data_IF_194597868133
#
_entry.id   IF_194597868133
#
_cell.length_a   1.000
_cell.length_b   1.000
_cell.length_c   1.000
_cell.angle_alpha   90.00
_cell.angle_beta   90.00
_cell.angle_gamma   90.00
#
_symmetry.space_group_name_H-M   'P 1'
#
loop_
_entity.id
_entity.type
_entity.pdbx_description
1 polymer ?
#
# COMPACT_ATOMS: atom_id res chain seq x y z
N UNK A 1 -44.00 -27.90 43.33
CA UNK A 1 -43.61 -27.35 42.48
C UNK A 1 -42.15 -26.41 42.81
N UNK A 2 -41.36 -27.02 42.42
CA UNK A 2 -40.00 -26.13 42.73
C UNK A 2 -39.14 -25.62 41.44
N UNK A 3 -38.68 -24.29 41.86
CA UNK A 3 -38.24 -23.20 40.45
C UNK A 3 -37.11 -23.91 39.84
N UNK A 4 -36.98 -23.92 38.59
CA UNK A 4 -35.80 -24.60 37.61
C UNK A 4 -35.11 -23.12 37.63
N UNK A 5 -33.41 -23.64 38.43
CA UNK A 5 -32.36 -22.89 38.09
C UNK A 5 -31.93 -23.19 36.48
N UNK A 6 -31.78 -21.24 36.35
CA UNK A 6 -30.94 -21.00 35.06
C UNK A 6 -29.19 -21.06 35.33
N UNK A 7 -28.93 -22.25 34.47
CA UNK A 7 -27.04 -22.11 34.73
C UNK A 7 -26.86 -21.12 33.82
N UNK A 8 -26.30 -20.07 34.61
CA UNK A 8 -25.61 -18.80 33.85
C UNK A 8 -24.33 -19.42 32.97
N UNK A 9 -24.09 -19.45 31.76
CA UNK A 9 -23.04 -20.15 31.31
C UNK A 9 -22.11 -18.69 31.18
N UNK A 10 -21.50 -18.26 31.77
CA UNK A 10 -20.25 -17.01 31.70
C UNK A 10 -19.65 -18.18 30.59
N UNK A 11 -19.38 -17.94 29.46
CA UNK A 11 -18.75 -18.38 28.38
C UNK A 11 -17.14 -17.76 28.71
N UNK A 12 -16.14 -18.62 28.90
CA UNK A 12 -14.61 -18.14 29.26
C UNK A 12 -14.26 -17.81 27.78
N UNK A 13 -14.07 -16.54 27.52
CA UNK A 13 -13.06 -15.88 26.59
C UNK A 13 -11.85 -17.16 26.71
N UNK A 14 -11.37 -17.78 25.44
CA UNK A 14 -9.93 -18.05 24.80
C UNK A 14 -9.06 -17.34 25.82
N UNK A 15 -8.25 -17.45 26.95
CA UNK A 15 -7.32 -16.90 27.22
C UNK A 15 -6.21 -16.78 25.92
N UNK A 16 -5.59 -15.87 25.20
CA UNK A 16 -4.93 -15.53 24.74
C UNK A 16 -4.90 -14.88 23.29
N UNK A 17 -6.16 -14.16 23.27
CA UNK A 17 -6.39 -13.14 22.00
C UNK A 17 -6.24 -11.85 22.32
N UNK A 18 -4.97 -11.38 21.81
CA UNK A 18 -4.19 -10.34 21.79
C UNK A 18 -5.43 -9.12 21.26
N UNK A 19 -5.82 -8.41 21.78
CA UNK A 19 -6.84 -7.29 21.49
C UNK A 19 -5.94 -6.50 20.43
N UNK A 20 -6.77 -5.73 19.81
CA UNK A 20 -5.71 -4.45 18.44
C UNK A 20 -7.11 -3.35 19.06
N UNK A 21 -6.16 -2.73 19.17
CA UNK A 21 -6.45 -1.06 18.90
C UNK A 21 -5.92 -0.22 17.55
N UNK A 22 -6.63 0.74 17.22
CA UNK A 22 -6.65 1.20 15.64
C UNK A 22 -7.31 2.88 16.50
N UNK A 23 -6.72 3.66 15.43
CA UNK A 23 -7.41 5.12 15.23
C UNK A 23 -7.00 5.08 14.02
N UNK A 24 -7.85 5.91 13.38
CA UNK A 24 -8.33 6.57 11.98
C UNK A 24 -8.44 7.86 11.83
N UNK A 25 -7.95 8.41 10.33
CA UNK A 25 -7.87 9.89 9.93
C UNK A 25 -8.15 9.27 8.26
N UNK A 26 -8.43 10.78 7.69
CA UNK A 26 -9.08 10.56 6.38
C UNK A 26 -8.17 12.07 6.07
N UNK A 27 -6.86 11.43 5.09
CA UNK A 27 -6.03 11.88 3.95
C UNK A 27 -5.65 11.27 2.98
N UNK A 28 -5.46 12.41 2.34
CA UNK A 28 -5.22 11.76 0.06
C UNK A 28 -6.03 11.53 -0.29
N UNK A 29 -7.69 11.77 0.37
CA UNK A 29 -8.88 11.07 -0.19
C UNK A 29 -9.24 9.98 0.10
N UNK A 30 -8.41 9.10 1.14
CA UNK A 30 -8.81 7.91 1.31
C UNK A 30 -8.77 8.14 3.23
N UNK A 31 -9.15 6.99 3.29
CA UNK A 31 -8.86 6.54 5.27
C UNK A 31 -7.85 5.91 5.52
N UNK A 32 -7.23 6.53 6.32
CA UNK A 32 -5.79 6.29 6.87
C UNK A 32 -5.65 5.60 8.43
N UNK A 33 -5.52 4.46 8.80
CA UNK A 33 -5.66 3.62 9.88
C UNK A 33 -4.61 3.19 10.26
N UNK A 34 -4.12 3.55 11.94
CA UNK A 34 -2.90 2.49 12.27
C UNK A 34 -3.27 1.87 13.26
N UNK A 35 -2.98 0.31 13.39
CA UNK A 35 -3.70 -0.48 14.05
C UNK A 35 -2.54 -1.23 14.92
N UNK A 36 -2.76 -1.46 16.53
CA UNK A 36 -1.11 -1.91 17.01
C UNK A 36 -1.82 -3.18 18.12
N UNK A 37 -1.03 -4.04 18.45
CA UNK A 37 -1.67 -4.79 19.59
C UNK A 37 -1.42 -4.34 20.63
N UNK A 38 -2.57 -4.56 21.87
CA UNK A 38 -2.77 -3.96 23.22
C UNK A 38 -1.22 -4.45 24.18
N UNK A 39 -0.48 -3.87 24.75
CA UNK A 39 0.38 -4.60 25.18
C UNK A 39 -0.05 -5.19 26.40
N UNK A 40 0.67 -6.77 27.10
CA UNK A 40 -0.10 -7.17 27.80
C UNK A 40 0.82 -6.53 29.36
N UNK A 41 -0.55 -6.61 29.98
CA UNK A 41 -0.41 -5.56 31.46
C UNK A 41 0.02 -4.33 31.32
N UNK A 42 -0.18 -3.85 30.21
CA UNK A 42 0.05 -1.92 30.58
C UNK A 42 -1.54 -1.63 30.59
N UNK A 43 -1.79 0.07 31.23
CA UNK A 43 -3.07 0.31 31.52
C UNK A 43 -3.54 1.27 30.39
N UNK A 44 -4.94 0.28 30.39
CA UNK A 44 -5.96 0.70 28.96
C UNK A 44 -5.46 2.64 28.20
N UNK A 45 -5.19 3.24 29.38
CA UNK A 45 -4.98 4.54 29.07
C UNK A 45 -3.83 5.11 28.31
N UNK A 46 -2.67 3.84 29.40
CA UNK A 46 -1.36 4.89 28.69
C UNK A 46 -1.37 3.67 27.10
N UNK A 47 -1.46 3.08 26.68
CA UNK A 47 -1.35 2.35 25.50
C UNK A 47 -2.75 3.27 24.61
N UNK A 48 -3.77 3.66 24.79
CA UNK A 48 -4.51 4.83 24.17
C UNK A 48 -3.79 6.08 23.99
N UNK A 49 -3.03 6.56 24.51
CA UNK A 49 -2.37 7.75 24.40
C UNK A 49 -1.41 7.72 23.97
N UNK A 50 -0.66 6.80 23.89
CA UNK A 50 0.68 6.36 22.87
C UNK A 50 0.41 5.90 21.58
N UNK A 51 -0.74 5.32 21.18
CA UNK A 51 -1.33 5.05 19.94
C UNK A 51 -1.84 6.49 19.11
N UNK A 52 -2.77 7.42 20.14
CA UNK A 52 -2.76 8.81 19.92
C UNK A 52 -1.51 9.21 19.44
N UNK A 53 -1.19 9.57 20.32
CA UNK A 53 0.36 10.46 20.19
C UNK A 53 1.10 10.33 18.61
N UNK A 54 0.99 8.68 18.31
CA UNK A 54 2.15 8.02 17.41
C UNK A 54 0.87 8.47 15.89
N UNK A 55 -0.44 8.57 15.63
CA UNK A 55 -1.45 8.46 15.08
C UNK A 55 -1.11 9.99 14.74
N UNK A 56 -0.86 10.98 15.58
CA UNK A 56 -0.90 12.56 14.98
C UNK A 56 0.09 12.91 14.47
N UNK A 57 1.32 12.14 14.81
CA UNK A 57 2.80 11.88 14.03
C UNK A 57 2.30 11.77 12.16
N UNK A 58 1.88 10.16 12.36
CA UNK A 58 1.27 10.12 10.85
C UNK A 58 0.47 11.09 10.46
N UNK A 59 -0.53 11.16 10.93
CA UNK A 59 -1.48 12.02 10.22
C UNK A 59 -0.79 13.15 10.50
N UNK A 60 0.01 14.40 10.43
CA UNK A 60 0.73 15.51 10.08
C UNK A 60 1.85 15.17 8.95
N UNK A 61 2.66 14.38 8.87
CA UNK A 61 3.52 13.84 7.83
C UNK A 61 2.11 13.71 6.81
N UNK A 62 1.24 13.07 6.70
CA UNK A 62 0.11 12.54 5.54
C UNK A 62 0.00 13.78 5.17
N UNK A 63 -0.29 15.17 6.20
CA UNK A 63 -0.49 16.50 5.99
C UNK A 63 -0.44 16.74 5.27
N UNK A 64 1.05 17.32 5.40
CA UNK A 64 2.36 17.88 5.23
C UNK A 64 2.73 17.54 3.48
N UNK A 65 2.52 16.11 2.86
CA UNK A 65 2.38 15.82 2.11
C UNK A 65 1.45 16.05 0.88
N UNK A 66 0.35 15.79 1.62
CA UNK A 66 -1.23 16.45 1.05
C UNK A 66 -0.95 17.68 0.48
N UNK A 67 -0.53 18.43 1.20
CA UNK A 67 -0.45 19.81 1.23
C UNK A 67 0.68 20.26 0.33
N UNK A 68 1.69 19.43 -0.27
CA UNK A 68 2.79 19.98 -1.20
C UNK A 68 2.12 19.40 -2.48
N UNK A 69 2.01 17.76 -2.65
CA UNK A 69 1.83 17.14 -3.66
C UNK A 69 0.14 16.94 -4.46
N UNK A 70 -0.39 17.03 -3.67
CA UNK A 70 -2.24 17.32 -3.86
C UNK A 70 -2.18 18.16 -5.40
N UNK A 71 -2.21 17.45 -6.35
CA UNK A 71 -3.23 17.73 -7.37
C UNK A 71 -4.69 18.79 -7.78
N UNK A 72 -5.27 18.45 -6.64
CA UNK A 72 -6.39 18.74 -5.99
C UNK A 72 -6.73 20.29 -5.38
N UNK A 73 -5.29 20.40 -4.28
CA UNK A 73 -4.66 21.90 -4.05
C UNK A 73 -4.25 22.80 -4.56
N UNK A 74 -5.02 24.05 -4.94
CA UNK A 74 -4.74 25.12 -6.12
C UNK A 74 -2.76 25.50 -5.55
N UNK A 75 -2.94 25.86 -4.64
CA UNK A 75 -1.80 26.89 -3.98
C UNK A 75 -0.53 25.48 -3.70
N UNK A 76 -0.82 24.03 -3.91
CA UNK A 76 0.15 23.11 -3.59
C UNK A 76 1.45 23.16 -4.46
N UNK A 77 2.50 22.86 -4.58
CA UNK A 77 3.57 22.62 -5.16
C UNK A 77 3.37 22.26 -6.29
N UNK A 78 2.63 20.83 -6.28
CA UNK A 78 2.44 20.13 -7.62
C UNK A 78 1.84 20.59 -8.43
N UNK A 79 0.50 21.30 -7.92
CA UNK A 79 -0.15 22.53 -8.72
C UNK A 79 0.52 23.39 -9.41
N UNK A 80 1.48 24.10 -8.60
CA UNK A 80 2.25 25.44 -9.37
C UNK A 80 3.20 24.65 -10.32
N UNK A 81 3.78 24.05 -10.05
CA UNK A 81 4.83 23.14 -11.01
C UNK A 81 3.93 22.78 -12.33
N UNK A 82 2.78 22.08 -11.75
CA UNK A 82 1.57 21.57 -13.17
C UNK A 82 1.03 22.91 -14.08
N UNK A 83 1.22 23.89 -13.40
CA UNK A 83 0.62 25.20 -13.93
C UNK A 83 1.77 25.91 -14.82
N UNK A 84 2.93 25.40 -14.65
CA UNK A 84 3.95 26.43 -15.15
C UNK A 84 4.56 27.90 -14.18
N UNK A 85 3.92 27.53 -13.37
CA UNK A 85 4.04 28.76 -12.03
C UNK A 85 5.32 28.15 -11.28
N UNK A 86 5.79 27.56 -11.43
CA UNK A 86 6.91 27.47 -10.47
C UNK A 86 7.74 26.12 -11.41
N UNK A 87 8.93 26.21 -11.71
CA UNK A 87 9.87 25.36 -12.31
C UNK A 87 10.38 24.50 -11.24
N UNK A 88 10.62 23.53 -12.19
CA UNK A 88 10.55 21.97 -11.09
C UNK A 88 11.92 21.82 -10.54
N UNK A 89 13.04 23.22 -10.76
CA UNK A 89 14.43 23.67 -10.69
C UNK A 89 14.43 24.47 -9.14
N UNK A 90 13.03 25.06 -9.49
CA UNK A 90 13.10 25.80 -8.19
C UNK A 90 12.11 25.47 -6.91
N UNK A 91 11.31 24.11 -7.55
CA UNK A 91 10.50 23.40 -6.51
C UNK A 91 11.99 22.71 -5.28
N UNK A 92 10.89 22.19 -3.93
CA UNK A 92 11.66 21.79 -3.16
C UNK A 92 12.23 20.80 -3.19
N UNK A 93 13.76 20.26 -2.44
CA UNK A 93 14.29 19.53 -2.47
C UNK A 93 13.39 17.78 -2.87
N UNK A 94 12.63 17.85 -1.61
CA UNK A 94 11.53 16.86 -1.79
C UNK A 94 10.54 16.62 -3.37
N UNK A 95 10.07 17.69 -3.72
CA UNK A 95 9.71 17.57 -5.75
C UNK A 95 10.17 17.37 -6.00
N UNK A 96 11.47 17.55 -6.05
CA UNK A 96 12.94 16.86 -7.09
C UNK A 96 13.21 15.36 -6.55
N UNK A 97 13.80 15.17 -5.72
CA UNK A 97 13.57 13.69 -5.34
C UNK A 97 12.89 12.51 -5.74
N UNK A 98 11.49 13.29 -5.16
CA UNK A 98 10.33 12.26 -5.70
C UNK A 98 9.93 12.26 -7.15
N UNK A 99 10.42 13.46 -7.90
CA UNK A 99 10.15 13.41 -9.43
C UNK A 99 11.43 12.50 -9.55
N UNK A 100 12.70 12.86 -9.56
CA UNK A 100 13.44 11.75 -9.82
C UNK A 100 13.34 10.24 -9.59
N UNK A 101 12.85 9.77 -8.44
CA UNK A 101 12.33 8.84 -8.06
C UNK A 101 11.33 8.40 -9.21
N UNK A 102 10.65 8.80 -9.32
CA UNK A 102 9.25 8.93 -10.50
C UNK A 102 9.48 8.35 -11.78
N UNK A 103 10.66 9.13 -12.59
CA UNK A 103 11.82 8.79 -13.72
C UNK A 103 12.42 7.69 -13.77
N UNK A 104 12.99 7.50 -12.35
CA UNK A 104 13.47 5.41 -11.95
C UNK A 104 12.91 5.10 -12.46
N UNK A 105 10.85 5.12 -11.76
CA UNK A 105 10.37 3.83 -11.86
C UNK A 105 9.62 3.62 -13.02
N UNK A 106 9.64 4.87 -14.05
CA UNK A 106 9.15 5.30 -15.22
C UNK A 106 10.25 4.11 -16.65
N UNK A 107 11.89 4.34 -15.99
CA UNK A 107 12.40 3.77 -16.72
C UNK A 107 12.75 2.15 -16.19
N UNK A 108 12.45 2.05 -14.96
CA UNK A 108 12.08 0.17 -14.70
C UNK A 108 11.35 -0.51 -15.31
N UNK A 109 10.16 0.38 -15.42
CA UNK A 109 8.77 -0.81 -16.08
C UNK A 109 8.45 0.23 -16.96
N UNK A 110 9.45 0.17 -17.61
CA UNK A 110 9.48 0.33 -19.66
C UNK A 110 8.22 1.10 -19.93
N UNK A 111 8.13 2.22 -18.98
CA UNK A 111 6.80 3.86 -19.30
C UNK A 111 5.57 2.68 -19.06
N UNK A 112 5.31 2.03 -18.52
CA UNK A 112 4.13 1.17 -17.80
C UNK A 112 3.49 2.65 -16.50
N UNK A 113 4.52 2.54 -15.83
CA UNK A 113 4.64 3.84 -14.82
C UNK A 113 5.14 4.78 -14.67
N UNK A 114 4.73 6.54 -15.00
CA UNK A 114 4.39 7.78 -15.23
C UNK A 114 4.48 8.89 -14.75
N UNK A 115 5.18 9.54 -14.32
CA UNK A 115 4.84 10.39 -13.79
C UNK A 115 4.22 11.93 -14.34
N UNK A 116 4.45 11.39 -15.78
CA UNK A 116 3.77 12.58 -16.82
C UNK A 116 2.27 12.18 -17.70
N UNK A 117 1.13 12.94 -16.92
CA UNK A 117 -0.02 12.51 -17.70
C UNK A 117 -0.28 12.67 -19.53
N UNK A 118 -0.91 12.16 -20.13
CA UNK A 118 -1.42 12.28 -20.98
C UNK A 118 -1.34 13.51 -21.51
N UNK A 119 -2.13 14.60 -20.68
CA UNK A 119 -2.10 15.86 -21.34
C UNK A 119 -0.76 16.85 -20.76
N UNK A 120 0.40 16.15 -20.51
CA UNK A 120 1.79 16.84 -20.25
C UNK A 120 2.01 17.28 -18.58
N UNK A 121 0.46 17.23 -17.99
CA UNK A 121 1.25 17.75 -16.75
C UNK A 121 1.57 16.66 -15.83
N UNK A 122 2.17 16.94 -14.81
CA UNK A 122 3.24 16.35 -14.08
C UNK A 122 2.26 15.66 -12.33
N UNK A 123 1.98 14.60 -12.53
CA UNK A 123 1.17 13.81 -11.76
C UNK A 123 2.50 12.42 -10.98
N UNK A 124 2.49 13.19 -9.54
CA UNK A 124 3.58 11.92 -8.24
C UNK A 124 2.32 11.41 -7.40
N UNK A 125 0.85 11.72 -8.11
CA UNK A 125 -0.32 10.50 -6.82
C UNK A 125 0.07 9.13 -6.96
N UNK A 126 0.77 8.54 -7.73
CA UNK A 126 1.15 6.59 -7.96
C UNK A 126 2.41 6.89 -7.18
N UNK A 127 3.21 7.65 -6.84
CA UNK A 127 4.35 7.29 -5.40
C UNK A 127 4.32 7.94 -4.42
N UNK A 128 3.38 9.13 -4.23
CA UNK A 128 3.85 10.07 -3.04
C UNK A 128 2.34 9.06 -2.14
N UNK A 129 1.90 8.20 -2.20
CA UNK A 129 0.98 7.58 -1.44
C UNK A 129 2.04 6.21 -0.21
N UNK A 130 2.58 5.88 -1.30
CA UNK A 130 3.66 4.78 -1.28
C UNK A 130 4.43 5.37 -0.43
N UNK A 131 5.01 6.74 -0.74
CA UNK A 131 6.13 7.60 -0.15
C UNK A 131 5.47 7.62 1.38
N UNK A 132 4.27 7.96 1.76
CA UNK A 132 4.01 8.79 2.96
C UNK A 132 3.88 7.52 3.71
N UNK A 133 3.04 6.49 3.36
CA UNK A 133 3.14 5.25 4.31
C UNK A 133 4.55 4.66 4.39
N UNK A 134 5.64 4.84 3.75
CA UNK A 134 6.82 4.38 4.00
C UNK A 134 7.68 5.47 4.69
N UNK A 135 7.37 6.73 4.97
CA UNK A 135 7.83 7.76 5.93
C UNK A 135 7.14 7.21 7.37
N UNK A 136 6.04 7.62 7.15
CA UNK A 136 5.09 7.14 9.13
C UNK A 136 5.88 5.94 9.21
N UNK A 137 6.24 4.61 8.59
CA UNK A 137 6.53 3.47 9.53
C UNK A 137 7.88 3.91 9.82
N UNK A 138 8.64 4.69 8.96
CA UNK A 138 10.01 4.90 9.76
C UNK A 138 9.94 6.26 11.21
N UNK A 139 8.60 6.74 11.18
CA UNK A 139 8.08 7.50 12.41
C UNK A 139 8.05 6.84 13.26
N UNK A 140 6.94 5.53 13.07
CA UNK A 140 6.65 4.33 13.98
C UNK A 140 7.37 3.81 14.54
N UNK A 141 8.95 3.10 14.05
CA UNK A 141 9.85 2.73 14.50
C UNK A 141 10.64 3.19 15.51
N UNK A 142 11.11 5.01 14.90
CA UNK A 142 11.72 5.65 15.80
C UNK A 142 11.16 5.92 17.18
N UNK A 143 9.26 6.34 17.04
CA UNK A 143 8.97 6.17 18.51
C UNK A 143 9.03 5.13 19.40
N UNK A 144 9.58 3.90 18.95
CA UNK A 144 9.72 2.73 19.39
C UNK A 144 8.30 1.89 19.17
N UNK A 145 7.89 1.96 18.25
CA UNK A 145 6.26 1.10 17.73
C UNK A 145 7.11 -0.20 17.33
N UNK A 146 7.10 -1.19 17.32
CA UNK A 146 7.29 -2.28 16.25
C UNK A 146 6.57 -3.42 16.26
N UNK A 147 5.73 -3.19 16.72
CA UNK A 147 4.56 -4.16 16.49
C UNK A 147 2.89 -3.15 15.99
N UNK A 148 3.36 -3.31 14.32
CA UNK A 148 1.95 -2.12 14.02
C UNK A 148 1.49 -2.93 12.39
N UNK A 149 0.02 -2.19 12.50
CA UNK A 149 -0.34 -2.32 10.37
C UNK A 149 -0.74 -0.57 10.55
N UNK A 150 -0.35 -0.27 9.29
CA UNK A 150 -0.50 1.07 8.47
C UNK A 150 -1.57 0.76 7.33
N UNK A 151 -2.69 1.08 6.98
CA UNK A 151 -3.61 1.08 5.59
C UNK A 151 -3.91 2.05 5.72
N UNK A 152 -3.78 2.66 4.41
CA UNK A 152 -3.92 3.65 3.50
C UNK A 152 -4.59 3.45 2.41
N UNK A 153 -6.66 3.54 2.33
CA UNK A 153 -7.03 2.89 1.21
C UNK A 153 -6.43 2.20 0.28
N UNK A 154 -6.41 0.72 1.63
CA UNK A 154 -6.11 -0.61 1.19
C UNK A 154 -4.63 -0.89 0.69
N UNK A 155 -3.75 0.19 0.93
CA UNK A 155 -2.44 -0.04 0.98
C UNK A 155 -1.67 0.00 2.43
N UNK A 156 -1.38 -1.79 2.70
CA UNK A 156 -0.79 -2.24 3.56
C UNK A 156 0.67 -1.98 3.98
N UNK A 157 1.26 -1.28 5.09
CA UNK A 157 2.67 -1.81 5.29
C UNK A 157 2.79 -2.31 7.14
N UNK A 158 3.29 -3.34 6.98
CA UNK A 158 3.80 -3.75 8.80
C UNK A 158 5.03 -4.20 9.15
N UNK A 159 4.58 -3.96 10.62
CA UNK A 159 5.71 -4.56 11.46
C UNK A 159 5.50 -5.38 12.34
N UNK A 160 6.71 -6.25 12.61
CA UNK A 160 6.11 -7.06 13.94
C UNK A 160 4.97 -8.37 13.83
N UNK A 161 4.05 -8.03 14.81
CA UNK A 161 3.61 -9.39 14.37
C UNK A 161 1.83 -8.56 15.50
N UNK A 162 0.98 -9.18 14.85
CA UNK A 162 -0.59 -8.91 15.58
C UNK A 162 -0.54 -9.68 17.12
N UNK A 163 0.18 -10.05 16.96
CA UNK A 163 0.27 -11.31 18.51
C UNK A 163 0.93 -11.75 18.60
N UNK A 164 3.08 -10.97 19.16
CA UNK A 164 3.81 -11.05 19.12
C UNK A 164 4.16 -12.23 20.39
N UNK A 165 5.25 -12.97 20.03
CA UNK A 165 5.10 -14.19 21.29
C UNK A 165 6.74 -14.79 21.13
N UNK A 166 7.24 -15.31 22.17
CA UNK A 166 8.91 -15.60 22.00
C UNK A 166 8.88 -17.11 21.04
N UNK A 167 7.79 -17.55 20.37
CA UNK A 167 8.47 -18.76 18.95
C UNK A 167 7.65 -18.19 18.04
N UNK A 168 7.55 -16.96 17.48
CA UNK A 168 7.30 -16.03 16.36
C UNK A 168 5.97 -15.44 16.71
N UNK A 169 5.93 -14.38 15.88
CA UNK A 169 4.24 -14.46 16.13
C UNK A 169 3.64 -14.13 15.18
N UNK A 170 1.84 -14.50 14.89
CA UNK A 170 1.26 -14.44 13.94
C UNK A 170 1.55 -13.25 12.78
N UNK A 171 1.38 -13.96 11.17
CA UNK A 171 1.76 -12.71 10.21
C UNK A 171 -0.01 -11.94 10.61
N UNK A 172 0.24 -10.35 9.66
CA UNK A 172 -1.06 -9.80 9.83
C UNK A 172 -1.63 -10.25 8.41
N UNK A 173 -2.98 -10.20 8.23
CA UNK A 173 -4.05 -10.49 7.42
C UNK A 173 -4.38 -9.25 7.02
N UNK A 174 -4.33 -8.83 5.34
CA UNK A 174 -4.49 -8.34 4.87
C UNK A 174 -5.11 -8.46 3.47
N UNK A 175 -6.93 -8.17 3.56
CA UNK A 175 -7.87 -8.24 3.58
C UNK A 175 -7.63 -7.58 1.90
N UNK A 176 -8.41 -8.53 0.85
CA UNK A 176 -8.57 -8.19 -0.53
C UNK A 176 -9.71 -8.10 -0.83
N UNK A 177 -10.18 -6.95 -1.29
CA UNK A 177 -11.19 -6.44 -1.58
C UNK A 177 -11.97 -7.18 -2.88
N UNK A 178 -12.85 -7.48 -3.39
CA UNK A 178 -13.70 -7.56 -4.73
C UNK A 178 -13.87 -6.26 -5.05
N UNK A 179 -13.49 -6.08 -6.52
CA UNK A 179 -13.63 -4.75 -7.21
C UNK A 179 -14.93 -4.86 -7.57
N UNK A 180 -15.87 -5.86 -8.05
CA UNK A 180 -17.06 -5.91 -8.29
C UNK A 180 -18.00 -5.50 -7.14
N UNK A 181 -17.92 -6.17 -5.64
CA UNK A 181 -18.69 -6.02 -4.76
C UNK A 181 -17.66 -5.93 -3.24
N UNK A 182 -17.57 -4.27 -3.42
CA UNK A 182 -16.70 -4.32 -2.04
C UNK A 182 -17.22 -4.83 -0.51
N UNK A 183 -18.25 -5.51 -0.34
CA UNK A 183 -18.80 -6.02 0.84
C UNK A 183 -17.87 -7.63 0.83
N UNK A 184 -17.00 -7.97 -0.45
CA UNK A 184 -16.62 -9.57 -0.62
C UNK A 184 -15.48 -8.86 0.30
N UNK A 185 -14.50 -10.17 0.23
CA UNK A 185 -13.27 -10.24 0.03
C UNK A 185 -12.88 -11.26 -0.76
N UNK A 186 -12.32 -11.15 -1.56
CA UNK A 186 -11.10 -12.29 -2.80
C UNK A 186 -10.77 -12.79 -1.92
N UNK A 187 -9.86 -12.87 -0.80
CA UNK A 187 -8.68 -13.52 0.21
C UNK A 187 -8.58 -12.31 1.19
N UNK A 188 -7.14 -13.33 1.82
CA UNK A 188 -6.29 -12.40 2.63
C UNK A 188 -4.97 -12.78 2.41
N UNK A 189 -4.09 -12.44 2.45
CA UNK A 189 -3.12 -11.89 1.94
C UNK A 189 -1.88 -12.03 3.66
N UNK A 190 -0.78 -12.80 4.17
CA UNK A 190 -0.07 -12.66 5.23
C UNK A 190 1.32 -11.81 5.23
N UNK A 191 1.38 -10.84 5.63
CA UNK A 191 2.25 -9.92 6.03
C UNK A 191 2.75 -10.11 7.02
N UNK A 192 4.09 -9.86 7.06
CA UNK A 192 5.44 -10.59 8.49
C UNK A 192 5.33 -11.79 8.56
N UNK A 193 5.02 -12.53 8.39
CA UNK A 193 5.78 -13.92 8.43
C UNK A 193 6.73 -14.13 7.81
N UNK A 194 7.40 -15.12 8.36
CA UNK A 194 8.96 -15.45 7.86
C UNK A 194 8.52 -16.25 7.05
N UNK A 195 9.20 -16.64 5.98
CA UNK A 195 9.31 -17.75 5.14
C UNK A 195 9.69 -18.70 6.08
N UNK A 196 8.84 -19.79 5.79
CA UNK A 196 9.51 -21.37 6.97
C UNK A 196 10.86 -21.74 5.95
N UNK A 197 11.99 -21.69 6.09
CA UNK A 197 13.16 -21.76 6.09
C UNK A 197 14.78 -21.04 5.30
N UNK A 198 14.22 -19.88 5.71
CA UNK A 198 15.33 -19.26 5.35
C UNK A 198 15.99 -18.11 6.78
N UNK A 199 16.97 -18.56 7.30
CA UNK A 199 17.86 -18.65 8.51
C UNK A 199 18.64 -17.30 7.62
N UNK A 200 18.68 -15.85 8.88
CA UNK A 200 18.17 -14.87 7.95
C UNK A 200 20.28 -13.85 8.10
N UNK A 201 21.06 -14.04 7.07
CA UNK A 201 21.78 -13.23 7.53
C UNK A 201 21.52 -11.62 7.53
N UNK A 202 22.49 -11.04 8.97
CA UNK A 202 22.12 -9.10 9.10
C UNK A 202 21.32 -8.24 8.02
N UNK A 203 20.52 -8.41 8.79
CA UNK A 203 19.85 -7.24 8.10
C UNK A 203 20.39 -5.82 7.91
N UNK A 204 20.99 -5.27 6.93
CA UNK A 204 21.07 -4.07 6.86
C UNK A 204 20.27 -3.01 6.23
N UNK A 205 19.52 -1.67 6.84
CA UNK A 205 18.57 -1.19 6.88
C UNK A 205 18.18 -0.85 5.69
N UNK A 206 16.52 -0.45 5.34
CA UNK A 206 16.11 -0.17 3.96
C UNK A 206 16.32 1.21 3.87
N UNK A 207 17.00 1.50 2.12
CA UNK A 207 17.69 2.70 1.58
C UNK A 207 19.42 2.00 1.12
N UNK A 208 19.51 1.57 1.11
CA UNK A 208 21.04 1.37 1.07
C UNK A 208 21.29 0.34 -0.30
N UNK A 209 20.42 -0.10 -1.02
CA UNK A 209 20.92 -0.74 -1.93
C UNK A 209 21.72 -0.02 -2.99
N UNK A 210 22.79 0.07 -3.99
CA UNK A 210 23.46 0.68 -5.40
C UNK A 210 22.21 0.26 -6.45
N UNK A 211 21.99 1.30 -6.95
CA UNK A 211 21.06 1.18 -8.37
C UNK A 211 21.65 -0.37 -9.39
N UNK A 212 21.31 -1.25 -9.17
CA UNK A 212 21.76 -2.17 -10.68
C UNK A 212 21.58 -3.85 -9.42
N UNK A 213 21.74 -3.81 -8.03
CA UNK A 213 21.77 -4.96 -7.75
C UNK A 213 20.59 -6.10 -7.99
N UNK A 214 20.97 -7.03 -8.75
CA UNK A 214 19.99 -7.95 -8.85
C UNK A 214 19.56 -8.91 -7.70
N UNK A 215 18.22 -8.65 -6.36
CA UNK A 215 18.07 -9.41 -5.92
C UNK A 215 18.40 -10.99 -6.30
N UNK A 216 18.94 -11.88 -5.78
CA UNK A 216 18.50 -13.41 -6.29
C UNK A 216 17.30 -14.09 -6.36
N UNK A 217 16.46 -14.30 -7.70
CA UNK A 217 15.48 -15.40 -7.53
C UNK A 217 15.36 -15.86 -6.60
N UNK A 218 14.85 -16.64 -5.36
CA UNK A 218 14.51 -17.65 -4.13
C UNK A 218 15.26 -17.04 -2.91
N UNK A 219 15.58 -15.87 -2.45
CA UNK A 219 15.23 -15.70 -1.35
C UNK A 219 14.30 -15.13 -0.74
N UNK A 220 13.78 -16.07 -0.24
CA UNK A 220 12.61 -15.31 0.48
C UNK A 220 12.27 -14.34 1.21
N UNK A 221 12.50 -13.09 0.47
CA UNK A 221 12.43 -11.99 1.13
C UNK A 221 10.99 -11.91 1.94
N UNK A 222 10.96 -11.47 3.34
CA UNK A 222 9.58 -10.90 4.11
C UNK A 222 9.04 -10.10 3.14
N UNK A 223 7.54 -10.35 3.09
CA UNK A 223 5.88 -9.32 2.43
C UNK A 223 6.07 -8.99 3.44
N UNK A 224 6.45 -7.57 3.84
CA UNK A 224 6.00 -6.43 4.30
C UNK A 224 4.85 -5.60 3.95
N UNK A 225 4.87 -5.76 2.86
CA UNK A 225 3.54 -4.58 2.45
C UNK A 225 2.71 -5.22 1.46
N UNK A 226 1.23 -4.69 1.16
CA UNK A 226 0.59 -5.01 0.05
C UNK A 226 0.18 -3.25 -0.13
N UNK A 227 0.04 -3.43 -1.58
CA UNK A 227 -0.73 -1.94 -1.95
C UNK A 227 -1.78 -2.68 -3.46
N UNK A 228 -2.91 -2.04 -3.59
CA UNK A 228 -3.84 -2.32 -4.30
C UNK A 228 -4.40 -1.15 -5.38
N UNK A 229 -4.30 -1.54 -6.73
CA UNK A 229 -4.56 -0.50 -7.70
C UNK A 229 -5.66 -1.10 -8.69
N UNK A 230 -6.32 -0.02 -9.06
CA UNK A 230 -7.73 -0.38 -9.61
C UNK A 230 -8.59 0.75 -9.60
N UNK A 231 -9.53 0.40 -10.81
CA UNK A 231 -10.80 1.45 -10.80
C UNK A 231 -11.97 1.56 -9.52
N UNK A 232 -11.79 0.59 -8.88
CA UNK A 232 -12.93 0.48 -7.77
C UNK A 232 -12.53 1.53 -6.56
N UNK A 233 -11.39 2.39 -6.59
CA UNK A 233 -11.20 3.30 -4.99
C UNK A 233 -11.25 4.55 -5.76
N UNK A 234 -10.87 4.92 -7.11
CA UNK A 234 -10.81 6.36 -7.42
C UNK A 234 -11.32 6.52 -8.49
N UNK A 235 -11.89 5.69 -9.04
CA UNK A 235 -12.19 5.76 -10.82
C UNK A 235 -11.14 5.60 -11.37
N UNK A 236 -11.51 6.13 -12.91
CA UNK A 236 -10.69 5.80 -13.95
C UNK A 236 -9.52 7.09 -14.15
N UNK A 237 -8.79 6.98 -12.89
CA UNK A 237 -7.41 7.95 -12.19
C UNK A 237 -5.84 7.27 -13.45
N UNK A 238 -6.15 5.91 -13.87
CA UNK A 238 -4.96 5.20 -14.18
C UNK A 238 -5.07 5.71 -15.54
N UNK A 239 -3.94 5.49 -16.26
CA UNK A 239 -4.14 6.58 -17.98
C UNK A 239 -3.23 5.21 -18.44
N UNK A 240 -4.21 4.53 -19.49
CA UNK A 240 -3.26 3.20 -20.07
C UNK A 240 -2.28 4.09 -21.03
N UNK A 241 -0.47 3.39 -21.14
CA UNK A 241 0.92 3.71 -21.43
C UNK A 241 0.14 3.49 -22.91
N UNK A 242 0.63 4.40 -23.99
CA UNK A 242 0.61 4.55 -25.39
C UNK A 242 -0.32 5.63 -25.76
N UNK A 243 -1.40 5.91 -24.90
CA UNK A 243 -2.22 7.17 -25.38
C UNK A 243 -1.20 8.95 -25.33
N UNK A 244 -0.97 8.93 -26.21
CA UNK A 244 -0.01 10.21 -26.49
C UNK A 244 -0.78 11.16 -27.55
N UNK A 245 -1.93 11.75 -27.42
CA UNK A 245 -2.35 12.53 -27.58
C UNK A 245 -3.34 14.00 -27.42
N UNK A 246 -3.16 15.56 -27.82
CA UNK A 246 -3.58 16.50 -27.20
C UNK A 246 -4.76 16.58 -27.15
N UNK A 247 -5.81 15.53 -27.07
CA UNK A 247 -7.16 16.09 -26.77
C UNK A 247 -7.65 15.38 -25.32
N UNK A 248 -6.57 15.16 -24.74
CA UNK A 248 -7.19 14.44 -23.70
C UNK A 248 -8.21 15.49 -22.45
N UNK A 249 -9.58 15.03 -22.27
CA UNK A 249 -9.89 16.21 -21.28
C UNK A 249 -10.56 15.94 -20.19
N UNK A 250 -9.95 16.27 -18.85
CA UNK A 250 -10.08 15.73 -17.98
C UNK A 250 -11.39 14.69 -17.10
N UNK A 251 -11.52 14.33 -15.93
CA UNK A 251 -12.79 13.33 -16.06
C UNK A 251 -14.42 13.73 -15.91
N UNK A 252 -14.07 14.05 -17.20
CA UNK A 252 -15.99 14.11 -17.26
C UNK A 252 -15.67 12.40 -17.90
N UNK A 253 -17.72 11.91 -17.05
CA UNK A 253 -17.99 11.07 -17.17
C UNK A 253 -17.94 9.82 -18.38
N UNK A 254 -17.22 10.18 -19.42
CA UNK A 254 -17.39 9.50 -20.49
C UNK A 254 -15.73 10.03 -21.27
N UNK A 255 -14.45 9.29 -21.06
CA UNK A 255 -13.62 9.10 -21.70
C UNK A 255 -13.57 9.36 -22.81
N UNK A 256 -12.32 9.26 -24.07
CA UNK A 256 -12.30 9.83 -25.34
C UNK A 256 -12.60 8.49 -26.17
N UNK A 257 -13.47 8.66 -27.40
CA UNK A 257 -13.89 7.48 -27.86
C UNK A 257 -12.20 7.33 -28.27
N UNK A 258 -12.09 5.68 -28.02
CA UNK A 258 -10.93 5.38 -28.22
C UNK A 258 -9.95 4.89 -27.12
N UNK A 259 -10.45 5.63 -26.11
CA UNK A 259 -9.40 4.72 -24.87
C UNK A 259 -9.54 3.33 -24.71
N UNK A 260 -8.76 2.40 -24.48
CA UNK A 260 -8.58 1.17 -24.54
C UNK A 260 -8.84 1.08 -23.17
N UNK A 261 -9.92 0.44 -22.86
CA UNK A 261 -9.99 0.07 -21.04
C UNK A 261 -8.79 -0.73 -20.43
N UNK A 262 -8.02 -0.46 -19.21
CA UNK A 262 -7.63 -1.78 -18.75
C UNK A 262 -7.52 -2.76 -18.76
N UNK A 263 -6.87 -3.59 -19.21
CA UNK A 263 -7.08 -5.03 -18.54
C UNK A 263 -7.24 -5.61 -17.67
N UNK A 264 -7.14 -4.99 -16.40
CA UNK A 264 -7.18 -5.49 -15.45
C UNK A 264 -8.24 -4.60 -14.13
N UNK A 265 -9.32 -4.97 -13.87
CA UNK A 265 -10.11 -4.10 -13.02
C UNK A 265 -9.38 -3.86 -11.73
N UNK A 266 -8.20 -4.47 -11.12
CA UNK A 266 -7.86 -4.63 -9.76
C UNK A 266 -6.56 -5.66 -10.12
N UNK A 267 -5.26 -4.68 -9.61
CA UNK A 267 -4.35 -5.66 -9.05
C UNK A 267 -3.41 -5.37 -7.92
N UNK A 268 -3.40 -6.29 -7.28
CA UNK A 268 -2.80 -6.36 -5.72
C UNK A 268 -1.63 -7.20 -5.77
N UNK A 269 -0.28 -6.03 -5.67
CA UNK A 269 1.44 -6.36 -4.85
C UNK A 269 1.75 -6.54 -3.49
N UNK A 270 2.13 -7.65 -3.42
CA UNK A 270 2.84 -7.76 -2.19
C UNK A 270 4.03 -8.28 -2.43
N UNK A 271 5.00 -7.20 -1.89
CA UNK A 271 6.30 -6.74 -1.78
C UNK A 271 7.14 -6.80 -0.69
N UNK A 272 8.51 -6.36 -0.27
CA UNK A 272 9.25 -6.27 0.99
C UNK A 272 9.32 -4.82 1.08
N UNK A 273 9.02 -3.87 0.45
CA UNK A 273 8.53 -2.16 0.71
C UNK A 273 7.10 -2.15 0.24
N UNK A 274 6.72 -0.96 0.72
CA UNK A 274 5.57 -0.21 0.15
C UNK A 274 6.08 0.46 -1.50
N UNK A 275 6.56 1.25 -1.19
CA UNK A 275 6.81 1.74 -2.51
C UNK A 275 6.81 0.98 -3.90
N UNK A 276 7.59 -0.13 -3.61
CA UNK A 276 7.51 -0.95 -4.67
C UNK A 276 6.14 -1.77 -5.44
N UNK A 277 5.82 -2.01 -3.72
CA UNK A 277 4.09 -2.76 -3.70
C UNK A 277 2.85 -1.52 -4.96
N UNK A 278 2.70 -0.04 -4.57
CA UNK A 278 2.05 0.51 -5.02
C UNK A 278 2.48 1.18 -6.33
N UNK A 279 3.87 1.19 -7.05
CA UNK A 279 4.26 1.64 -8.12
C UNK A 279 3.86 0.28 -9.04
N UNK A 280 4.29 -0.76 -8.81
CA UNK A 280 3.84 -1.80 -9.50
C UNK A 280 2.71 -2.44 -9.53
N UNK A 281 1.82 -2.29 -8.84
CA UNK A 281 0.26 -1.98 -8.80
C UNK A 281 0.00 -1.23 -10.08
N UNK A 282 -0.04 -0.11 -9.44
CA UNK A 282 -0.33 0.70 -10.71
C UNK A 282 0.34 0.51 -12.25
N UNK A 283 1.48 0.31 -12.64
CA UNK A 283 2.26 -0.12 -13.62
C UNK A 283 1.67 -1.20 -14.45
N UNK A 284 1.06 -2.22 -13.56
CA UNK A 284 0.33 -3.72 -14.03
C UNK A 284 -0.67 -3.35 -14.70
N UNK A 285 -1.76 -2.31 -13.85
CA UNK A 285 -2.93 -1.65 -14.29
C UNK A 285 -2.99 -1.29 -15.60
N UNK A 286 -1.89 0.02 -15.17
CA UNK A 286 -1.51 1.04 -16.19
C UNK A 286 -1.35 0.12 -17.70
N UNK A 287 -0.45 -0.91 -17.49
CA UNK A 287 0.15 -1.70 -18.78
C UNK A 287 0.17 -2.75 -19.33
N UNK A 288 -1.03 -3.69 -18.60
CA UNK A 288 -1.76 -4.96 -18.75
C UNK A 288 -0.84 -6.13 -18.75
N UNK A 289 -1.07 -7.40 -19.17
CA UNK A 289 -0.15 -8.56 -18.99
C UNK A 289 1.43 -8.37 -19.47
N UNK A 290 1.22 -7.67 -20.14
CA UNK A 290 3.04 -7.36 -20.93
C UNK A 290 4.00 -7.16 -19.75
N UNK A 291 3.00 -6.11 -19.15
CA UNK A 291 3.64 -5.58 -17.70
C UNK A 291 3.39 -6.39 -16.58
N UNK A 292 2.84 -6.91 -16.25
CA UNK A 292 2.82 -8.33 -15.49
C UNK A 292 3.43 -9.39 -15.41
N UNK A 293 3.68 -9.72 -16.81
CA UNK A 293 4.85 -10.87 -17.02
C UNK A 293 6.07 -10.10 -16.78
N UNK A 294 6.60 -8.61 -17.56
CA UNK A 294 7.63 -8.19 -17.11
C UNK A 294 8.09 -7.88 -15.58
N UNK A 295 7.13 -7.76 -14.74
CA UNK A 295 7.44 -7.55 -12.92
C UNK A 295 7.31 -8.40 -12.59
N UNK A 296 7.15 -9.70 -13.17
CA UNK A 296 7.28 -11.25 -12.48
C UNK A 296 8.69 -11.84 -12.69
N UNK A 297 8.89 -11.36 -14.38
CA UNK A 297 10.46 -11.22 -14.26
C UNK A 297 11.60 -10.51 -13.65
N UNK A 298 11.16 -9.49 -13.30
CA UNK A 298 12.39 -8.65 -12.66
C UNK A 298 12.25 -8.30 -11.00
N UNK A 299 11.20 -8.81 -10.58
CA UNK A 299 11.14 -8.38 -9.12
C UNK A 299 10.76 -9.53 -8.13
N UNK A 300 11.29 -10.09 -7.01
CA UNK A 300 10.55 -10.65 -6.34
C UNK A 300 9.32 -10.33 -5.69
N UNK A 301 8.40 -10.68 -5.93
CA UNK A 301 6.54 -9.61 -5.35
C UNK A 301 5.93 -10.96 -5.39
N UNK A 302 4.85 -10.58 -5.45
CA UNK A 302 3.20 -11.85 -5.09
C UNK A 302 2.42 -10.73 -5.82
N UNK A 303 1.98 -11.20 -7.04
CA UNK A 303 0.68 -10.24 -7.98
C UNK A 303 -0.51 -11.42 -7.73
N UNK A 304 -1.74 -10.42 -7.46
CA UNK A 304 -2.73 -11.18 -7.89
C UNK A 304 -3.78 -9.93 -8.51
N UNK A 305 -4.12 -10.43 -9.81
CA UNK A 305 -5.03 -9.42 -10.93
C UNK A 305 -6.75 -9.71 -10.88
N UNK A 306 -6.84 -8.86 -11.42
CA UNK A 306 -8.69 -9.17 -11.01
C UNK A 306 -8.90 -8.90 -12.52
N UNK A 307 -9.13 -9.65 -13.64
CA UNK A 307 -9.94 -9.12 -15.05
C UNK A 307 -11.31 -8.55 -14.69
N UNK A 308 -11.81 -7.57 -15.71
CA UNK A 308 -13.10 -7.42 -15.52
C UNK A 308 -14.40 -8.60 -15.95
N UNK A 309 -13.97 -9.75 -16.12
CA UNK A 309 -14.82 -10.72 -16.29
C UNK A 309 -14.82 -11.59 -15.34
N UNK A 310 -14.20 -11.02 -13.92
CA UNK A 310 -13.78 -11.44 -12.83
C UNK A 310 -13.01 -13.05 -13.12
N UNK A 311 -11.98 -13.07 -13.73
CA UNK A 311 -10.92 -14.08 -13.80
C UNK A 311 -10.09 -13.73 -13.15
N UNK A 312 -9.02 -14.26 -12.34
CA UNK A 312 -8.18 -13.97 -11.54
C UNK A 312 -6.95 -14.63 -11.82
N UNK A 313 -5.60 -13.86 -11.99
CA UNK A 313 -4.50 -14.11 -12.10
C UNK A 313 -3.40 -14.26 -10.57
N UNK A 314 -2.78 -14.93 -10.54
CA UNK A 314 -2.21 -15.21 -9.31
C UNK A 314 -0.99 -15.72 -8.90
N UNK A 315 0.03 -15.33 -8.58
CA UNK A 315 1.06 -16.01 -8.21
C UNK A 315 1.28 -17.12 -7.06
N UNK A 316 1.91 -17.62 -7.07
CA UNK A 316 1.88 -18.67 -6.06
C UNK A 316 1.70 -18.45 -4.56
N UNK A 317 2.37 -17.46 -4.42
CA UNK A 317 2.24 -16.86 -2.97
C UNK A 317 0.68 -16.00 -2.71
N UNK A 318 0.24 -16.10 -3.85
CA UNK A 318 -1.82 -15.26 -3.17
C UNK A 318 -2.58 -16.63 -3.66
N UNK A 319 -1.95 -17.76 -3.72
CA UNK A 319 -2.99 -19.69 -4.43
C UNK A 319 -2.09 -20.29 -2.86
N UNK A 320 -1.20 -20.16 -2.09
CA UNK A 320 -0.71 -21.00 -0.78
C UNK A 320 -2.05 -21.06 -0.05
N UNK A 321 -2.50 -21.96 0.41
CA UNK A 321 -3.79 -21.99 1.58
C UNK A 321 -3.35 -21.43 2.78
N UNK A 322 -4.47 -20.30 3.47
CA UNK A 322 -3.76 -19.43 4.58
C UNK A 322 -3.70 -20.82 5.39
N UNK A 323 -2.74 -20.87 6.24
CA UNK A 323 -2.58 -22.34 7.29
C UNK A 323 -3.51 -22.13 8.52
N UNK A 324 -4.74 -22.45 8.18
CA UNK A 324 -6.33 -23.14 9.34
C UNK A 324 -5.49 -22.45 11.05
#
# INVERSE_FOLDING_TARGET
MQPISDPTSAGAEPAGATSLRARTFVCMGTVVSLTVPAQPGSPSDADADRLEAATAVVEDQFEDLDARFSLFKPNSEASRVSRGELSLMEASPLMRDLYADAVRWRRRTDGAFTPERPDGLMDLSGLVKGYAIAEAGRSLVALGLHDWCLNAGGDVLVSGSPAPSAAGGKPWLAGIVDPADRRTLLGAYPLGAQAVGAQAPGALPPGALPPGSREPAGSGARRLALATSGSAERGDHIWTAGLRGPSWRGPSSQGPAGARRPEFAQVSVAASDIVTADVLATAVVAGGRGTLDAVMARWDVDVLAVAHDGALLATPGFRAPSAA
#
